data_IF_475698486995
#
_entry.id   IF_475698486995
#
_cell.length_a   1.000
_cell.length_b   1.000
_cell.length_c   1.000
_cell.angle_alpha   90.00
_cell.angle_beta   90.00
_cell.angle_gamma   90.00
#
_symmetry.space_group_name_H-M   'P 1'
#
loop_
_entity.id
_entity.type
_entity.pdbx_description
1 polymer ?
#
# COMPACT_ATOMS: atom_id res chain seq x y z
N UNK A 1 22.86 -20.68 33.28
CA UNK A 1 23.40 -19.59 32.53
C UNK A 1 25.02 -20.20 32.79
N UNK A 2 25.47 -20.58 34.29
CA UNK A 2 27.05 -20.53 34.45
C UNK A 2 27.62 -21.75 33.63
N UNK A 3 26.62 -22.24 32.60
CA UNK A 3 27.38 -23.17 31.86
C UNK A 3 27.80 -22.65 30.73
N UNK A 4 27.07 -21.91 30.26
CA UNK A 4 26.96 -21.16 28.38
C UNK A 4 28.59 -20.55 28.55
N UNK A 5 29.59 -21.47 27.73
CA UNK A 5 30.74 -20.43 27.25
C UNK A 5 30.72 -19.56 26.02
N UNK A 6 30.65 -18.31 26.01
CA UNK A 6 31.29 -17.71 25.37
C UNK A 6 32.55 -17.73 24.70
N UNK A 7 32.49 -17.87 22.88
CA UNK A 7 33.16 -18.34 22.27
C UNK A 7 33.06 -17.22 20.68
N UNK A 8 34.40 -16.45 20.03
CA UNK A 8 34.91 -16.24 18.97
C UNK A 8 34.61 -16.74 18.06
N UNK A 9 33.88 -16.83 17.11
CA UNK A 9 33.89 -17.47 15.90
C UNK A 9 34.81 -16.64 14.82
N UNK A 10 35.80 -17.20 14.36
CA UNK A 10 37.28 -16.76 13.63
C UNK A 10 36.68 -17.35 11.78
N UNK A 11 36.90 -16.39 10.91
CA UNK A 11 36.84 -16.86 9.22
C UNK A 11 37.87 -18.15 9.21
N UNK A 12 38.37 -18.51 10.04
CA UNK A 12 40.20 -19.34 9.85
C UNK A 12 39.60 -20.72 10.81
N UNK A 13 38.51 -20.44 11.73
CA UNK A 13 37.97 -21.70 12.73
C UNK A 13 37.49 -21.15 13.94
N UNK A 14 37.21 -22.08 14.74
CA UNK A 14 36.64 -22.01 16.19
C UNK A 14 38.12 -22.14 16.51
N UNK A 15 38.32 -21.08 17.88
CA UNK A 15 39.39 -21.35 18.47
C UNK A 15 38.74 -21.83 20.11
N UNK A 16 38.00 -23.29 20.17
CA UNK A 16 37.63 -23.33 22.12
C UNK A 16 38.48 -23.79 22.66
N UNK A 17 38.98 -22.74 23.22
CA UNK A 17 39.19 -22.59 24.74
C UNK A 17 39.06 -21.08 25.57
N UNK A 18 38.85 -21.51 26.89
CA UNK A 18 38.48 -20.25 27.95
C UNK A 18 39.80 -19.12 27.53
N UNK A 19 39.54 -17.58 27.40
CA UNK A 19 40.48 -16.71 27.48
C UNK A 19 40.59 -16.25 29.26
N UNK A 20 41.41 -17.64 29.44
CA UNK A 20 41.50 -16.50 31.07
C UNK A 20 43.10 -15.92 31.13
N UNK A 21 44.08 -15.63 29.90
CA UNK A 21 45.04 -14.55 29.88
C UNK A 21 45.76 -14.47 28.37
N UNK A 22 46.14 -13.77 28.23
CA UNK A 22 46.49 -12.53 27.05
C UNK A 22 47.86 -13.53 26.52
N UNK A 23 48.41 -14.79 27.67
CA UNK A 23 49.99 -15.33 27.30
C UNK A 23 49.32 -17.21 26.85
N UNK A 24 48.30 -17.39 26.73
CA UNK A 24 48.53 -18.79 26.16
C UNK A 24 49.01 -19.45 24.68
N UNK A 25 49.74 -19.92 24.54
CA UNK A 25 50.26 -20.27 23.28
C UNK A 25 48.87 -21.36 22.74
N UNK A 26 48.62 -21.17 21.27
CA UNK A 26 47.16 -22.00 20.67
C UNK A 26 47.95 -22.82 20.09
N UNK A 27 47.07 -24.15 20.92
CA UNK A 27 46.88 -25.47 20.17
C UNK A 27 46.11 -26.10 19.66
N UNK A 28 45.44 -25.57 18.78
CA UNK A 28 43.79 -26.22 18.58
C UNK A 28 43.69 -27.96 17.74
N UNK A 29 42.05 -27.98 18.41
CA UNK A 29 41.12 -29.03 18.14
C UNK A 29 40.33 -28.60 17.53
N UNK A 30 39.94 -29.54 16.03
CA UNK A 30 38.69 -29.69 15.11
C UNK A 30 37.67 -29.04 16.09
N UNK A 31 36.81 -27.87 14.92
CA UNK A 31 35.39 -27.47 15.49
C UNK A 31 34.69 -26.85 14.16
N UNK A 32 33.50 -26.59 13.97
CA UNK A 32 33.17 -25.88 12.87
C UNK A 32 33.86 -24.57 13.31
N UNK A 33 34.66 -23.79 11.85
CA UNK A 33 34.52 -22.64 11.26
C UNK A 33 33.51 -21.70 11.01
N UNK A 34 33.81 -20.57 11.28
CA UNK A 34 32.33 -19.68 10.81
C UNK A 34 32.10 -19.61 9.15
N UNK A 35 32.82 -19.76 8.36
CA UNK A 35 32.35 -20.65 7.20
C UNK A 35 31.96 -21.79 6.65
N UNK A 36 31.95 -22.71 7.78
CA UNK A 36 30.91 -23.82 7.67
C UNK A 36 29.57 -23.57 8.16
N UNK A 37 29.54 -22.60 8.65
CA UNK A 37 28.14 -22.12 9.01
C UNK A 37 27.72 -21.31 8.24
N UNK A 38 28.37 -20.71 7.55
CA UNK A 38 27.77 -18.97 6.88
C UNK A 38 27.55 -19.80 5.39
N UNK A 39 28.39 -20.39 4.55
CA UNK A 39 28.44 -21.03 2.99
C UNK A 39 26.85 -21.75 3.36
N UNK A 40 26.53 -22.46 4.16
CA UNK A 40 25.00 -23.59 3.79
C UNK A 40 24.16 -22.24 3.87
N UNK A 41 24.48 -21.09 4.94
CA UNK A 41 23.43 -20.23 5.52
C UNK A 41 22.70 -19.30 4.29
N UNK A 42 24.25 -18.61 3.97
CA UNK A 42 24.18 -17.78 2.06
C UNK A 42 23.38 -18.53 1.07
N UNK A 43 24.07 -19.90 0.88
CA UNK A 43 23.31 -20.63 -0.09
C UNK A 43 21.82 -20.78 0.33
N UNK A 44 21.34 -21.07 1.68
CA UNK A 44 19.88 -21.03 1.68
C UNK A 44 19.21 -19.28 1.34
N UNK A 45 19.54 -18.64 1.81
CA UNK A 45 19.64 -17.50 1.11
C UNK A 45 18.83 -16.96 -0.21
N UNK A 46 20.45 -17.36 -1.11
CA UNK A 46 19.57 -17.51 -2.43
C UNK A 46 18.75 -17.99 -2.71
N UNK A 47 19.05 -19.46 -3.05
CA UNK A 47 18.21 -20.81 -3.32
C UNK A 47 16.65 -20.46 -3.01
N UNK A 48 16.62 -19.81 -1.75
CA UNK A 48 15.13 -19.88 -1.08
C UNK A 48 14.60 -18.35 -1.12
N UNK A 49 15.52 -17.41 -2.32
CA UNK A 49 14.80 -15.64 -2.11
C UNK A 49 14.96 -15.40 -0.92
N UNK A 50 15.54 -15.62 0.14
CA UNK A 50 15.30 -14.69 1.35
C UNK A 50 15.92 -13.84 1.88
N UNK A 51 15.23 -12.52 1.99
CA UNK A 51 16.04 -11.18 2.30
C UNK A 51 16.35 -11.32 4.16
N UNK A 52 16.33 -11.60 4.64
CA UNK A 52 16.52 -11.51 6.35
C UNK A 52 16.46 -13.37 6.22
N UNK A 53 17.55 -13.53 7.30
CA UNK A 53 17.35 -14.91 8.10
C UNK A 53 18.00 -14.83 9.79
N UNK A 54 17.35 -14.76 10.42
CA UNK A 54 18.06 -14.79 11.81
C UNK A 54 17.94 -16.17 12.49
N UNK A 55 18.44 -16.84 12.74
CA UNK A 55 18.57 -18.57 13.82
C UNK A 55 19.18 -18.34 14.93
N UNK A 56 18.58 -18.20 16.00
CA UNK A 56 18.99 -17.88 17.91
C UNK A 56 18.16 -18.73 18.57
N UNK A 57 18.56 -19.90 19.11
CA UNK A 57 20.05 -19.73 18.97
C UNK A 57 20.63 -21.38 17.93
N UNK A 58 21.53 -20.86 17.78
CA UNK A 58 21.87 -22.37 16.70
C UNK A 58 22.51 -23.32 17.60
N UNK A 59 22.17 -24.76 17.49
CA UNK A 59 22.85 -25.64 17.48
C UNK A 59 23.90 -26.64 16.91
N UNK A 60 25.40 -26.58 17.14
CA UNK A 60 26.21 -27.50 16.31
C UNK A 60 26.26 -28.48 16.99
N UNK A 61 26.15 -29.70 16.76
CA UNK A 61 26.41 -31.03 17.05
C UNK A 61 26.72 -32.02 15.97
N UNK A 62 27.74 -32.69 15.91
CA UNK A 62 28.38 -33.51 14.78
C UNK A 62 28.32 -33.11 13.76
N UNK A 63 29.15 -31.93 13.63
CA UNK A 63 29.33 -31.36 12.61
C UNK A 63 28.16 -30.70 11.31
N UNK A 64 26.79 -30.66 12.43
CA UNK A 64 25.72 -30.29 11.46
C UNK A 64 25.06 -28.85 12.47
N UNK A 65 24.38 -28.13 11.67
CA UNK A 65 23.94 -27.00 11.97
C UNK A 65 22.53 -26.95 12.38
N UNK A 66 21.96 -26.91 13.52
CA UNK A 66 21.02 -27.49 13.96
C UNK A 66 20.17 -25.47 14.30
N UNK A 67 19.77 -25.10 13.64
CA UNK A 67 18.64 -23.81 14.11
C UNK A 67 17.46 -24.41 14.90
N UNK A 68 17.79 -23.98 16.61
CA UNK A 68 16.63 -24.34 17.17
C UNK A 68 15.29 -23.40 17.32
N UNK A 69 15.68 -21.85 16.61
CA UNK A 69 14.77 -20.91 16.46
C UNK A 69 15.05 -20.12 14.87
N UNK A 70 14.34 -20.19 14.14
CA UNK A 70 14.18 -19.22 13.26
C UNK A 70 13.48 -17.95 12.39
N UNK A 71 13.76 -16.92 12.61
CA UNK A 71 12.67 -16.17 12.06
C UNK A 71 13.53 -15.65 10.48
N UNK A 72 12.98 -15.74 9.30
CA UNK A 72 13.08 -15.40 8.17
C UNK A 72 12.04 -14.55 7.42
N UNK A 73 12.50 -13.33 6.35
CA UNK A 73 11.55 -12.82 5.80
C UNK A 73 12.24 -13.87 4.21
N UNK A 74 10.89 -13.09 3.48
CA UNK A 74 10.89 -13.90 1.17
C UNK A 74 10.93 -12.98 0.86
N UNK A 75 11.41 -12.75 -0.62
CA UNK A 75 11.10 -11.70 -1.25
C UNK A 75 9.49 -12.45 -1.87
N UNK A 76 8.16 -11.65 -1.83
CA UNK A 76 7.02 -11.92 -2.01
C UNK A 76 6.79 -12.35 -3.33
N UNK A 77 7.63 -11.25 -4.70
CA UNK A 77 7.94 -11.66 -5.78
C UNK A 77 8.17 -13.15 -6.45
N UNK A 78 9.00 -13.98 -5.86
CA UNK A 78 9.57 -14.69 -6.49
C UNK A 78 8.44 -16.31 -5.49
N UNK A 79 7.72 -15.54 -4.93
CA UNK A 79 6.91 -16.96 -4.21
C UNK A 79 5.65 -17.93 -5.45
N UNK A 80 5.84 -16.90 -7.12
CA UNK A 80 5.84 -17.52 -8.15
C UNK A 80 6.88 -18.54 -8.74
N UNK A 81 7.89 -18.81 -8.30
CA UNK A 81 8.73 -19.33 -8.84
C UNK A 81 8.89 -20.85 -8.48
N UNK A 82 9.20 -21.63 -9.35
CA UNK A 82 9.25 -23.26 -9.09
C UNK A 82 9.83 -23.63 -8.15
N UNK A 83 11.11 -22.96 -7.65
CA UNK A 83 11.74 -23.67 -6.21
C UNK A 83 10.68 -23.08 -4.84
N UNK A 84 9.82 -22.12 -5.06
CA UNK A 84 9.09 -21.80 -3.81
C UNK A 84 7.80 -21.82 -4.03
N UNK A 85 7.45 -21.68 -4.99
CA UNK A 85 5.63 -21.75 -4.88
C UNK A 85 5.23 -23.34 -4.87
N UNK A 86 6.42 -24.37 -4.81
CA UNK A 86 6.04 -26.12 -4.11
C UNK A 86 5.51 -26.01 -2.62
N UNK A 87 6.18 -24.51 -1.69
CA UNK A 87 6.12 -24.50 -0.49
C UNK A 87 4.97 -23.97 -0.08
N UNK A 88 3.90 -24.00 1.00
CA UNK A 88 2.76 -22.83 1.30
C UNK A 88 3.65 -21.99 2.30
N UNK A 89 3.62 -21.13 1.92
CA UNK A 89 4.55 -19.90 2.80
C UNK A 89 3.04 -19.44 3.13
N UNK A 90 3.17 -18.77 4.47
CA UNK A 90 2.48 -17.91 5.17
C UNK A 90 2.94 -17.32 6.01
N UNK A 91 2.83 -15.92 6.06
CA UNK A 91 3.45 -14.55 6.60
C UNK A 91 3.27 -14.98 8.66
N UNK A 92 3.86 -15.00 9.10
CA UNK A 92 3.81 -15.08 10.67
C UNK A 92 3.32 -13.73 10.76
N UNK A 93 2.27 -14.05 11.53
CA UNK A 93 1.47 -12.65 12.66
C UNK A 93 0.38 -12.25 11.16
N UNK A 94 0.24 -13.08 10.30
CA UNK A 94 -0.64 -12.63 9.34
C UNK A 94 -2.14 -11.61 9.96
N UNK A 95 -1.98 -10.54 10.13
CA UNK A 95 -3.15 -9.81 10.11
C UNK A 95 -4.38 -10.58 9.59
N UNK A 96 -5.90 -10.65 10.57
CA UNK A 96 -7.00 -11.20 9.77
C UNK A 96 -7.49 -10.56 8.50
N UNK A 97 -7.18 -10.47 7.17
CA UNK A 97 -7.60 -9.81 5.71
C UNK A 97 -9.09 -9.60 6.20
N UNK A 98 -9.04 -8.52 5.93
CA UNK A 98 -10.67 -8.27 5.97
C UNK A 98 -11.24 -8.88 4.25
N UNK A 99 -12.68 -9.14 4.29
CA UNK A 99 -13.32 -9.82 3.19
C UNK A 99 -12.45 -9.34 2.19
N UNK A 100 -12.83 -8.01 2.33
CA UNK A 100 -12.70 -6.77 1.37
C UNK A 100 -11.00 -6.64 0.70
N UNK A 101 -10.12 -6.83 1.57
CA UNK A 101 -8.27 -6.96 1.24
C UNK A 101 -8.26 -8.31 0.64
N UNK A 102 -9.20 -9.46 1.24
CA UNK A 102 -8.89 -10.84 -0.06
C UNK A 102 -9.74 -10.56 -1.18
N UNK A 103 -10.97 -9.93 -1.34
CA UNK A 103 -11.30 -9.70 -2.75
C UNK A 103 -10.01 -9.02 -3.80
N UNK A 104 -9.59 -7.72 -3.24
CA UNK A 104 -9.21 -6.84 -3.57
C UNK A 104 -7.53 -7.80 -4.22
N UNK A 105 -6.84 -8.74 -3.36
CA UNK A 105 -5.90 -9.68 -3.86
C UNK A 105 -6.02 -10.62 -4.53
N UNK A 106 -7.45 -11.13 -5.03
CA UNK A 106 -8.05 -12.21 -5.81
C UNK A 106 -7.89 -10.97 -7.14
N UNK A 107 -8.51 -10.09 -7.19
CA UNK A 107 -8.19 -9.50 -8.12
C UNK A 107 -7.07 -8.66 -8.84
N UNK A 108 -6.09 -8.35 -7.85
CA UNK A 108 -5.00 -8.43 -8.26
C UNK A 108 -4.39 -9.05 -8.83
N UNK A 109 -4.49 -10.32 -8.59
CA UNK A 109 -3.68 -11.41 -8.99
C UNK A 109 -4.15 -11.93 -10.61
N UNK A 110 -5.55 -11.01 -10.82
CA UNK A 110 -5.91 -11.64 -12.62
C UNK A 110 -5.23 -10.33 -13.13
N UNK A 111 -4.90 -9.57 -12.87
CA UNK A 111 -4.30 -8.52 -13.80
C UNK A 111 -2.99 -8.11 -13.67
N UNK A 112 -2.59 -7.56 -14.60
CA UNK A 112 -1.51 -7.05 -14.78
C UNK A 112 -1.19 -5.58 -14.24
N UNK A 113 -2.09 -4.97 -13.80
CA UNK A 113 -1.92 -3.60 -12.84
C UNK A 113 -1.86 -4.07 -11.42
N UNK A 114 -1.31 -3.30 -10.75
CA UNK A 114 -1.27 -2.89 -9.59
C UNK A 114 -2.79 -2.70 -8.59
N UNK A 115 -3.64 -3.31 -7.65
CA UNK A 115 -4.47 -2.67 -6.86
C UNK A 115 -4.03 -3.78 -5.63
N UNK A 116 -3.97 -2.39 -4.67
CA UNK A 116 -3.36 -2.51 -3.30
C UNK A 116 -4.56 -1.85 -2.54
N UNK A 117 -5.10 -2.48 -1.36
CA UNK A 117 -5.84 -2.71 -0.80
C UNK A 117 -5.44 -2.49 1.05
N UNK A 118 -5.68 -1.83 1.99
CA UNK A 118 -5.31 -2.00 3.24
C UNK A 118 -6.35 -1.29 4.47
N UNK A 119 -7.24 -1.97 4.96
CA UNK A 119 -8.39 -0.89 5.88
C UNK A 119 -7.60 -1.38 6.90
N UNK A 120 -7.60 0.06 7.70
CA UNK A 120 -6.35 0.82 8.39
C UNK A 120 -7.78 1.12 9.80
N UNK A 121 -8.64 1.76 9.79
CA UNK A 121 -9.90 2.03 10.76
C UNK A 121 -10.98 1.78 10.02
N UNK A 122 -11.75 0.51 10.32
CA UNK A 122 -13.37 0.39 9.80
C UNK A 122 -13.91 1.43 9.80
N UNK A 123 -14.20 2.45 11.20
CA UNK A 123 -14.44 3.50 11.71
C UNK A 123 -14.62 4.83 10.93
N UNK A 124 -13.57 4.67 10.04
CA UNK A 124 -12.87 6.18 9.79
C UNK A 124 -13.79 7.03 8.57
N UNK A 125 -13.62 8.34 8.58
CA UNK A 125 -14.92 9.15 7.82
C UNK A 125 -13.62 9.64 6.62
N UNK A 126 -12.58 9.10 6.28
CA UNK A 126 -12.09 9.43 4.91
C UNK A 126 -11.60 8.17 3.89
N UNK A 127 -12.04 7.87 2.98
CA UNK A 127 -11.72 6.60 2.46
C UNK A 127 -10.98 7.29 0.85
N UNK A 128 -10.18 6.10 0.58
CA UNK A 128 -8.96 6.75 -0.21
C UNK A 128 -9.18 5.88 -1.86
N UNK A 129 -9.19 6.29 -2.99
CA UNK A 129 -9.24 5.54 -4.00
C UNK A 129 -7.72 6.58 -4.45
N UNK A 130 -6.76 5.89 -4.52
CA UNK A 130 -5.67 6.62 -5.21
C UNK A 130 -5.00 6.47 -6.01
N UNK A 131 -4.42 6.76 -6.91
CA UNK A 131 -3.40 6.38 -7.77
C UNK A 131 -1.91 6.26 -8.07
N UNK A 132 -1.30 5.48 -8.50
CA UNK A 132 0.21 5.87 -7.82
C UNK A 132 0.66 5.26 -6.92
N UNK A 133 1.59 4.56 -5.85
CA UNK A 133 2.19 4.70 -4.95
C UNK A 133 3.19 5.53 -4.45
N UNK A 134 3.45 6.45 -4.68
CA UNK A 134 4.25 7.79 -4.30
C UNK A 134 3.12 8.54 -4.03
N UNK A 135 1.91 9.37 -4.56
CA UNK A 135 1.26 9.71 -4.18
C UNK A 135 0.15 9.45 -3.46
N UNK A 136 -0.50 8.29 -3.44
CA UNK A 136 -0.86 7.36 -2.02
C UNK A 136 -0.29 7.97 -0.70
N UNK A 137 1.02 7.46 -0.93
CA UNK A 137 1.82 8.09 0.83
C UNK A 137 1.78 9.11 1.22
N UNK A 138 2.30 9.95 0.01
CA UNK A 138 1.97 11.69 0.42
C UNK A 138 0.48 12.28 0.80
N UNK A 139 -0.52 11.65 0.25
CA UNK A 139 -1.95 11.66 0.74
C UNK A 139 -2.30 11.65 2.27
N UNK A 140 -1.71 10.53 2.11
CA UNK A 140 -1.94 9.41 3.39
C UNK A 140 -1.36 10.06 4.81
N UNK A 141 0.25 10.73 4.48
CA UNK A 141 0.91 12.00 5.47
C UNK A 141 0.30 12.96 5.41
N UNK A 142 -0.70 13.72 4.22
CA UNK A 142 -0.92 14.58 4.74
C UNK A 142 -1.99 14.84 5.63
N UNK A 143 -3.30 13.80 5.52
CA UNK A 143 -4.36 13.55 6.21
C UNK A 143 -4.23 13.42 7.89
N UNK A 144 -2.67 12.81 7.73
CA UNK A 144 -1.82 12.65 9.44
C UNK A 144 -1.19 13.78 9.50
N UNK A 145 -0.84 14.55 9.10
CA UNK A 145 -0.26 15.67 9.22
C UNK A 145 -1.12 17.04 9.52
N UNK A 146 -2.36 17.25 8.96
CA UNK A 146 -3.86 17.92 9.55
C UNK A 146 -4.20 17.42 10.78
N UNK A 147 -4.03 16.04 11.23
CA UNK A 147 -4.20 16.11 12.77
C UNK A 147 -5.63 15.03 12.15
N UNK A 148 -5.66 14.36 11.01
CA UNK A 148 -7.14 14.01 11.03
C UNK A 148 -6.96 12.05 10.81
N UNK A 149 -5.60 11.73 11.21
CA UNK A 149 -4.83 10.19 10.96
C UNK A 149 -5.72 9.12 11.78
N UNK A 150 -6.48 9.66 12.61
CA UNK A 150 -7.23 8.81 13.15
C UNK A 150 -8.88 8.65 12.15
N UNK A 151 -9.09 9.06 11.32
CA UNK A 151 -10.41 9.14 10.17
C UNK A 151 -9.65 8.62 9.21
N UNK A 152 -8.30 8.55 8.86
CA UNK A 152 -8.48 7.47 7.94
C UNK A 152 -8.60 6.26 7.54
N UNK A 153 -9.80 5.77 6.94
CA UNK A 153 -10.50 4.27 7.03
C UNK A 153 -9.68 3.17 6.47
N UNK A 154 -8.85 3.84 5.28
CA UNK A 154 -8.27 2.77 4.13
C UNK A 154 -7.05 3.35 3.80
N UNK A 155 -5.89 2.66 3.20
CA UNK A 155 -4.66 2.92 2.33
C UNK A 155 -5.13 1.82 1.06
N UNK A 156 -4.92 2.18 0.08
CA UNK A 156 -5.08 1.63 -1.17
C UNK A 156 -4.80 2.76 -2.85
N UNK A 157 -4.38 1.72 -3.44
CA UNK A 157 -3.97 2.61 -4.50
C UNK A 157 -4.48 1.15 -5.83
N UNK A 158 -4.13 2.16 -7.22
CA UNK A 158 -4.67 0.88 -8.31
C UNK A 158 -3.82 2.07 -9.58
N UNK A 159 -2.92 1.25 -9.73
CA UNK A 159 -1.73 1.79 -10.80
C UNK A 159 -1.00 0.51 -11.84
N UNK A 160 -0.44 1.09 -13.05
CA UNK A 160 -0.25 0.32 -14.14
C UNK A 160 -0.93 0.03 -14.88
N UNK A 161 -1.90 1.11 -15.23
CA UNK A 161 -3.14 1.18 -16.21
C UNK A 161 -3.86 0.34 -16.19
N UNK A 162 -4.67 0.47 -15.43
CA UNK A 162 -5.75 -0.84 -14.78
C UNK A 162 -7.28 -0.13 -15.51
N UNK A 163 -7.94 -1.36 -16.47
CA UNK A 163 -8.52 -1.72 -17.14
C UNK A 163 -10.06 -0.67 -16.55
N UNK A 164 -11.02 0.20 -17.11
CA UNK A 164 -12.18 0.30 -16.69
C UNK A 164 -13.17 -0.61 -15.67
N UNK A 165 -12.92 -1.67 -16.37
CA UNK A 165 -13.69 -2.80 -15.44
C UNK A 165 -12.60 -3.03 -13.86
N UNK A 166 -11.09 -3.42 -14.12
CA UNK A 166 -10.44 -3.40 -12.77
C UNK A 166 -10.92 -2.70 -12.14
N UNK A 167 -11.25 -1.13 -12.40
CA UNK A 167 -11.04 -0.04 -11.44
C UNK A 167 -12.67 -0.19 -11.27
N UNK A 168 -14.25 -0.14 -11.75
CA UNK A 168 -15.01 -0.63 -11.57
C UNK A 168 -15.34 -1.80 -10.42
N UNK A 169 -14.83 -2.89 -10.32
CA UNK A 169 -14.51 -4.31 -9.35
C UNK A 169 -14.04 -3.62 -8.33
N UNK A 170 -12.56 -2.77 -8.43
CA UNK A 170 -11.94 -2.33 -7.05
C UNK A 170 -12.71 -1.26 -6.66
N UNK A 171 -13.37 -0.73 -6.84
CA UNK A 171 -14.26 0.86 -6.21
C UNK A 171 -15.42 0.08 -5.87
N UNK A 172 -16.02 -0.98 -5.95
CA UNK A 172 -17.26 -1.38 -5.97
C UNK A 172 -17.08 -2.47 -4.40
N UNK A 173 -15.99 -2.84 -4.31
CA UNK A 173 -15.62 -3.49 -2.81
C UNK A 173 -15.06 -2.72 -1.88
N UNK A 174 -14.69 -1.54 -2.47
CA UNK A 174 -14.57 -0.58 -1.44
C UNK A 174 -15.75 0.02 -0.78
N UNK A 175 -16.57 0.57 -1.89
CA UNK A 175 -17.84 0.92 -1.25
C UNK A 175 -18.98 -0.05 -0.41
N UNK A 176 -18.46 -1.44 -0.81
CA UNK A 176 -19.28 -2.10 -0.15
C UNK A 176 -18.95 -2.34 1.66
N UNK A 177 -17.19 -2.09 1.60
CA UNK A 177 -16.81 -2.17 3.12
C UNK A 177 -17.02 -0.72 3.67
N UNK A 178 -17.20 0.02 2.74
CA UNK A 178 -17.49 1.64 3.41
C UNK A 178 -18.94 1.49 4.03
N UNK A 179 -19.78 1.23 3.16
CA UNK A 179 -21.38 0.84 3.60
C UNK A 179 -21.85 0.27 4.97
N UNK A 180 -20.68 -1.47 4.67
CA UNK A 180 -20.86 -2.05 5.88
C UNK A 180 -20.54 -1.13 7.37
N UNK A 181 -20.03 -0.37 7.39
CA UNK A 181 -19.18 0.15 8.49
C UNK A 181 -19.63 1.74 9.41
N UNK A 182 -20.27 2.06 7.92
CA UNK A 182 -20.64 3.52 8.02
C UNK A 182 -22.10 3.74 9.49
N UNK A 183 -21.85 5.01 10.17
CA UNK A 183 -22.93 5.11 11.25
C UNK A 183 -23.39 6.44 11.58
N UNK A 184 -24.09 6.77 9.83
CA UNK A 184 -24.55 8.07 10.01
C UNK A 184 -23.91 9.27 10.20
N UNK A 185 -22.71 9.36 9.66
CA UNK A 185 -21.70 10.17 9.69
C UNK A 185 -21.35 11.02 8.77
N UNK A 186 -20.55 12.50 8.56
CA UNK A 186 -20.02 12.91 7.35
C UNK A 186 -18.76 11.83 6.80
N UNK A 187 -18.46 11.47 5.47
CA UNK A 187 -17.41 11.09 5.45
C UNK A 187 -17.12 11.26 3.83
N UNK A 188 -15.67 11.13 3.43
CA UNK A 188 -15.35 11.65 2.46
C UNK A 188 -14.77 10.87 2.00
N UNK A 189 -14.96 10.30 1.06
CA UNK A 189 -14.14 9.94 -0.90
C UNK A 189 -12.97 10.87 -1.38
N UNK A 190 -11.73 10.24 -1.06
CA UNK A 190 -10.86 10.87 -1.59
C UNK A 190 -10.42 10.31 -3.13
N UNK A 191 -10.91 10.85 -4.31
CA UNK A 191 -9.98 10.18 -5.71
C UNK A 191 -9.03 11.15 -6.20
N UNK A 192 -7.45 10.72 -5.95
CA UNK A 192 -6.85 11.60 -5.99
C UNK A 192 -5.11 10.87 -6.61
N UNK A 193 -4.47 11.33 -7.23
CA UNK A 193 -3.11 11.08 -7.14
C UNK A 193 -2.06 11.72 -8.23
N UNK A 194 -1.03 11.41 -8.53
CA UNK A 194 0.26 12.51 -9.02
C UNK A 194 0.04 12.30 -10.25
N UNK A 195 0.44 12.82 -11.16
CA UNK A 195 0.41 13.49 -12.72
C UNK A 195 0.40 12.01 -13.06
N UNK A 196 -0.19 11.47 -13.97
CA UNK A 196 -0.76 10.28 -14.46
C UNK A 196 0.43 10.35 -16.21
N UNK A 197 1.20 9.22 -16.27
CA UNK A 197 2.61 8.99 -17.32
C UNK A 197 1.01 8.59 -18.47
N UNK A 198 0.66 7.92 -18.65
CA UNK A 198 0.59 6.84 -19.30
C UNK A 198 -0.75 5.79 -19.20
N UNK A 199 -1.66 6.18 -17.89
CA UNK A 199 -3.00 6.09 -17.97
C UNK A 199 -3.96 6.37 -17.86
N UNK A 200 -4.93 6.13 -18.90
CA UNK A 200 -5.88 7.08 -19.27
C UNK A 200 -6.81 7.62 -17.78
N UNK A 201 -7.01 8.94 -18.07
CA UNK A 201 -7.62 8.94 -16.46
C UNK A 201 -9.11 9.26 -17.28
N UNK A 202 -9.85 9.14 -18.44
CA UNK A 202 -11.22 9.42 -18.29
C UNK A 202 -11.71 7.57 -18.37
N UNK A 203 -10.91 7.14 -18.90
CA UNK A 203 -10.68 5.09 -19.00
C UNK A 203 -11.00 4.90 -17.28
N UNK A 204 -10.06 5.40 -16.55
CA UNK A 204 -10.34 4.90 -15.01
C UNK A 204 -11.27 5.49 -13.97
N UNK A 205 -12.04 6.99 -14.39
CA UNK A 205 -13.00 7.37 -14.21
C UNK A 205 -14.11 6.69 -14.90
N UNK A 206 -14.40 6.49 -15.55
CA UNK A 206 -15.64 5.22 -15.96
C UNK A 206 -16.13 4.23 -15.07
N UNK A 207 -15.24 3.68 -14.86
CA UNK A 207 -14.91 2.33 -14.01
C UNK A 207 -15.48 3.20 -12.48
N UNK A 208 -15.04 3.97 -11.91
CA UNK A 208 -15.27 4.95 -11.04
C UNK A 208 -16.50 5.81 -10.47
N UNK A 209 -17.05 5.86 -11.85
CA UNK A 209 -19.03 6.56 -12.12
C UNK A 209 -19.92 5.31 -11.53
N UNK A 210 -19.28 4.29 -12.65
CA UNK A 210 -20.46 3.20 -12.60
C UNK A 210 -20.36 2.33 -11.35
N UNK A 211 -19.15 2.73 -10.83
CA UNK A 211 -19.63 1.92 -9.16
C UNK A 211 -20.17 3.08 -8.42
N UNK A 212 -19.98 4.28 -8.78
CA UNK A 212 -20.29 5.22 -7.61
C UNK A 212 -21.76 5.18 -7.97
N UNK A 213 -22.57 5.42 -9.15
CA UNK A 213 -23.85 5.01 -9.69
C UNK A 213 -24.91 3.88 -9.10
N UNK A 214 -24.21 2.77 -8.86
CA UNK A 214 -24.81 1.77 -8.28
C UNK A 214 -25.31 2.04 -6.98
N UNK A 215 -24.44 3.09 -5.87
CA UNK A 215 -24.77 3.13 -4.59
C UNK A 215 -25.05 4.89 -4.43
N UNK A 216 -25.43 5.39 -5.34
CA UNK A 216 -25.20 6.92 -5.05
C UNK A 216 -26.47 7.36 -4.02
N UNK A 217 -27.73 6.73 -4.37
CA UNK A 217 -28.67 7.04 -3.52
C UNK A 217 -28.41 6.94 -1.73
N UNK A 218 -27.68 5.75 -1.41
CA UNK A 218 -27.04 5.45 -0.12
C UNK A 218 -25.92 6.34 0.36
N UNK A 219 -24.98 6.74 -0.40
CA UNK A 219 -23.74 7.51 -0.43
C UNK A 219 -24.56 8.72 0.17
N UNK A 220 -25.42 9.21 -1.40
CA UNK A 220 -26.14 10.18 -0.82
C UNK A 220 -26.97 10.97 0.61
N UNK A 221 -27.51 9.60 1.02
CA UNK A 221 -28.34 9.50 2.34
C UNK A 221 -27.38 9.60 3.37
N UNK A 222 -26.17 9.07 3.28
CA UNK A 222 -24.96 9.18 4.81
C UNK A 222 -24.21 10.63 4.23
N UNK A 223 -24.62 11.12 3.77
CA UNK A 223 -23.27 12.91 3.75
C UNK A 223 -21.98 12.12 2.99
N UNK A 224 -22.07 11.36 1.86
CA UNK A 224 -20.83 11.11 1.66
C UNK A 224 -20.17 12.07 0.77
N UNK A 225 -19.15 12.74 0.35
CA UNK A 225 -18.92 14.05 -0.45
C UNK A 225 -17.46 13.08 -1.33
N UNK A 226 -17.43 13.63 -2.35
CA UNK A 226 -16.13 13.17 -3.22
C UNK A 226 -15.05 14.66 -3.60
N UNK A 227 -13.77 14.07 -3.31
CA UNK A 227 -12.97 15.11 -3.83
C UNK A 227 -11.85 14.33 -4.69
N UNK A 228 -11.88 15.40 -5.33
CA UNK A 228 -11.11 14.57 -6.81
C UNK A 228 -10.30 15.32 -7.05
N UNK A 229 -8.93 14.87 -7.28
CA UNK A 229 -7.64 15.63 -7.82
C UNK A 229 -6.87 14.47 -8.62
N UNK A 230 -7.07 15.17 -10.09
CA UNK A 230 -6.33 13.87 -10.68
C UNK A 230 -5.95 14.60 -12.49
N UNK A 231 -4.56 14.07 -12.57
CA UNK A 231 -4.40 14.57 -13.76
C UNK A 231 -3.55 13.42 -14.64
N UNK A 232 -3.34 14.00 -15.89
CA UNK A 232 -2.84 12.65 -16.99
C UNK A 232 -3.32 12.44 -18.09
N UNK A 233 -3.08 11.60 -19.07
CA UNK A 233 -3.83 11.12 -20.25
C UNK A 233 -5.49 11.21 -20.09
N UNK A 234 -6.07 12.08 -21.52
CA UNK A 234 -7.66 12.17 -21.05
C UNK A 234 -7.93 13.03 -19.78
N UNK A 235 -7.03 13.69 -19.08
CA UNK A 235 -7.54 14.49 -18.33
C UNK A 235 -8.84 15.44 -18.62
N UNK A 236 -8.92 16.67 -19.02
CA UNK A 236 -10.59 17.16 -19.26
C UNK A 236 -11.32 16.55 -19.60
N UNK A 237 -11.34 15.58 -20.42
CA UNK A 237 -12.60 14.24 -20.78
C UNK A 237 -12.83 13.57 -19.26
N UNK A 238 -12.32 13.11 -18.64
CA UNK A 238 -12.58 13.00 -17.37
C UNK A 238 -12.96 13.59 -16.15
N UNK A 239 -12.37 14.87 -15.96
CA UNK A 239 -13.10 15.74 -15.08
C UNK A 239 -14.03 15.98 -15.51
N UNK A 240 -14.59 16.16 -16.88
CA UNK A 240 -15.69 16.87 -17.01
C UNK A 240 -17.19 15.78 -16.78
N UNK A 241 -16.83 14.31 -17.35
CA UNK A 241 -17.42 13.53 -17.25
C UNK A 241 -17.52 13.15 -15.51
N UNK A 242 -16.67 13.57 -14.63
CA UNK A 242 -16.63 13.38 -12.87
C UNK A 242 -17.68 14.40 -12.88
N UNK A 243 -17.51 15.09 -12.72
CA UNK A 243 -18.52 17.00 -13.05
C UNK A 243 -19.51 16.38 -13.15
N UNK A 244 -20.08 16.16 -14.25
CA UNK A 244 -21.30 15.71 -14.91
C UNK A 244 -22.33 14.58 -14.04
N UNK A 245 -21.44 13.99 -13.20
CA UNK A 245 -21.98 12.76 -12.95
C UNK A 245 -22.14 13.46 -11.09
N UNK A 246 -20.78 13.80 -10.83
CA UNK A 246 -20.86 13.89 -8.82
C UNK A 246 -21.76 15.28 -8.26
N UNK A 247 -22.57 16.38 -9.38
CA UNK A 247 -22.58 17.50 -8.95
C UNK A 247 -24.52 17.07 -8.83
N UNK A 248 -25.41 16.61 -10.15
CA UNK A 248 -26.72 16.09 -9.55
C UNK A 248 -26.73 15.09 -8.87
N UNK A 249 -25.72 13.99 -8.56
CA UNK A 249 -26.01 12.96 -7.65
C UNK A 249 -25.92 13.48 -6.46
N UNK A 250 -25.47 15.03 -6.09
CA UNK A 250 -25.32 15.45 -4.82
C UNK A 250 -24.25 15.18 -3.61
N UNK A 251 -23.32 14.62 -4.33
CA UNK A 251 -22.26 13.96 -3.84
C UNK A 251 -20.51 14.69 -4.43
N UNK A 252 -20.68 16.01 -5.45
CA UNK A 252 -19.43 16.70 -5.24
C UNK A 252 -19.02 16.96 -3.64
N UNK A 253 -18.15 17.06 -3.29
CA UNK A 253 -17.26 17.66 -2.62
C UNK A 253 -16.26 18.46 -3.50
N UNK A 254 -15.09 18.34 -4.00
CA UNK A 254 -14.75 19.29 -5.13
C UNK A 254 -14.01 18.00 -6.75
N UNK A 255 -13.56 18.98 -7.16
CA UNK A 255 -12.61 18.46 -9.06
C UNK A 255 -11.75 19.14 -8.79
N UNK A 256 -10.74 19.19 -9.68
CA UNK A 256 -9.54 19.33 -9.37
C UNK A 256 -8.58 18.49 -10.72
N UNK A 257 -7.87 19.25 -11.42
CA UNK A 257 -6.66 18.96 -12.20
C UNK A 257 -5.61 19.33 -11.98
N UNK A 258 -4.70 18.74 -12.96
CA UNK A 258 -2.94 18.91 -12.53
C UNK A 258 -2.57 20.11 -11.92
N UNK A 259 -3.21 21.34 -12.29
CA UNK A 259 -2.75 22.64 -11.90
C UNK A 259 -2.84 22.91 -10.19
N UNK A 260 -3.80 22.05 -9.91
CA UNK A 260 -4.09 22.29 -8.19
C UNK A 260 -2.87 21.15 -7.41
N UNK A 261 -2.54 21.61 -6.50
CA UNK A 261 -1.84 20.81 -5.67
C UNK A 261 -2.55 19.77 -5.59
N UNK A 262 -1.30 18.25 -5.23
CA UNK A 262 -2.21 17.48 -4.95
C UNK A 262 -3.02 16.72 -3.38
N UNK A 263 -1.63 17.92 -2.22
CA UNK A 263 -2.80 17.86 -1.05
C UNK A 263 -3.96 18.88 -0.46
N UNK A 264 -4.37 19.61 -1.59
CA UNK A 264 -5.17 20.67 -1.54
C UNK A 264 -6.82 19.76 -1.18
N UNK A 265 -6.93 18.59 -1.53
CA UNK A 265 -8.11 18.01 -1.41
C UNK A 265 -8.08 17.40 0.29
N UNK A 266 -6.92 17.84 0.74
CA UNK A 266 -7.11 16.97 2.14
C UNK A 266 -7.67 17.92 2.81
N UNK A 267 -7.19 19.34 2.34
CA UNK A 267 -7.50 20.35 2.84
C UNK A 267 -9.21 20.72 3.04
N UNK A 268 -9.64 20.69 1.84
CA UNK A 268 -10.95 20.05 1.59
C UNK A 268 -12.04 19.44 2.54
N UNK A 269 -11.01 18.28 2.66
CA UNK A 269 -11.78 17.24 2.91
C UNK A 269 -11.97 17.42 4.49
N UNK A 270 -10.97 18.25 5.20
CA UNK A 270 -11.07 18.79 6.44
C UNK A 270 -11.91 19.72 7.03
N UNK A 271 -12.08 20.69 6.11
CA UNK A 271 -12.84 21.77 5.83
C UNK A 271 -14.58 20.75 5.95
N UNK A 272 -14.77 19.91 4.99
CA UNK A 272 -15.95 19.29 5.31
C UNK A 272 -16.36 18.39 6.26
N UNK A 273 -15.08 17.75 7.10
CA UNK A 273 -15.63 16.87 8.29
C UNK A 273 -15.62 17.97 9.45
N UNK A 274 -15.17 19.08 9.57
CA UNK A 274 -15.32 19.92 10.84
C UNK A 274 -16.22 20.27 10.97
N UNK A 275 -16.56 19.92 12.38
CA UNK A 275 -17.84 20.20 12.93
C UNK A 275 -18.30 21.88 13.01
N UNK A 276 -17.77 22.51 12.39
CA UNK A 276 -18.71 24.20 12.21
C UNK A 276 -18.98 23.88 11.02
N UNK A 277 -20.42 23.56 11.05
CA UNK A 277 -22.46 23.73 10.45
C UNK A 277 -22.02 23.63 9.01
N UNK A 278 -23.37 22.76 8.49
CA UNK A 278 -24.44 23.57 8.16
C UNK A 278 -24.63 23.64 6.58
N UNK A 279 -23.47 24.21 5.90
CA UNK A 279 -23.37 25.20 4.30
C UNK A 279 -22.24 24.77 3.19
N UNK A 280 -21.86 23.20 3.30
CA UNK A 280 -20.58 22.85 2.05
C UNK A 280 -21.28 23.14 1.36
N UNK A 281 -21.34 24.14 0.46
CA UNK A 281 -21.23 25.02 -0.85
C UNK A 281 -20.39 24.26 -1.63
N UNK A 282 -20.37 23.23 -2.64
CA UNK A 282 -18.90 22.31 -3.27
C UNK A 282 -18.30 23.49 -4.10
N UNK A 283 -17.32 23.50 -3.90
CA UNK A 283 -16.25 24.83 -4.90
C UNK A 283 -16.38 24.48 -6.36
N UNK A 284 -16.92 24.87 -7.55
CA UNK A 284 -16.68 24.93 -8.54
C UNK A 284 -15.98 25.93 -8.99
N UNK A 285 -14.92 25.42 -9.84
CA UNK A 285 -13.37 26.11 -10.29
C UNK A 285 -13.23 27.45 -11.05
N UNK A 286 -12.44 27.91 -10.89
CA UNK A 286 -11.47 29.31 -11.40
C UNK A 286 -11.22 28.70 -13.06
N UNK A 287 -11.72 29.35 -13.40
CA UNK A 287 -11.95 29.17 -15.40
C UNK A 287 -11.20 28.13 -16.28
N UNK A 288 -11.04 27.04 -16.53
CA UNK A 288 -10.04 26.38 -17.60
C UNK A 288 -9.80 27.05 -18.33
N UNK A 289 -9.03 28.29 -18.71
CA UNK A 289 -8.44 28.68 -19.80
C UNK A 289 -8.00 27.84 -20.94
N UNK A 290 -8.84 27.41 -21.87
CA UNK A 290 -8.18 26.88 -22.54
C UNK A 290 -7.28 27.81 -23.81
N UNK A 291 -5.90 27.95 -23.96
CA UNK A 291 -4.73 28.84 -25.03
C UNK A 291 -4.88 27.93 -25.76
N UNK A 292 -5.36 28.12 -26.63
CA UNK A 292 -5.82 27.81 -28.41
C UNK A 292 -3.88 27.90 -28.66
N UNK A 293 -3.11 26.95 -28.95
CA UNK A 293 -2.04 26.54 -29.30
C UNK A 293 -2.27 27.37 -30.67
N UNK A 294 -1.31 28.06 -30.75
CA UNK A 294 -0.88 29.20 -32.48
C UNK A 294 -0.27 28.04 -33.39
N UNK A 295 -1.21 28.29 -34.48
CA UNK A 295 -0.62 27.32 -35.57
C UNK A 295 0.97 27.69 -36.19
N UNK A 296 1.78 27.07 -35.66
CA UNK A 296 3.09 26.73 -36.50
C UNK A 296 3.12 26.40 -38.09
N UNK A 297 2.96 27.40 -38.93
CA UNK A 297 3.20 26.77 -40.27
C UNK A 297 4.68 27.79 -40.66
N UNK A 298 5.31 27.70 -42.12
CA UNK A 298 6.03 26.24 -42.01
C UNK A 298 7.10 25.46 -41.62
#
# INVERSE_FOLDING_TARGET
WDSVKRTVLRSEGLTLKEVSSPTDIFRGREGQTLKDILIPLISALEKYHLVFLECNPILIRDHKIIPLDMAAEIDDTALGLPEISAYNIVPVGARHASPAEVAIAKLDATTPASLKFRLINPRGSIWMLLSGGGASLVLADEVADQGMGTDLANYGEYSGAPTDDDVYVYTKIILTQLLSTMCHKPCAIIIAGGVANFTDIAKTFRGLIKALDEKKSVLRKDQVKVFVRRGGPSEEKGLQMMSKFLEPSGLLGSIHGHATPLTEVVSEVKQYLSPARSDFKGSAQPDIKIQSGGKVRP
#
